data_IF_355437026829
#
_entry.id   IF_355437026829
#
_cell.length_a   1.000
_cell.length_b   1.000
_cell.length_c   1.000
_cell.angle_alpha   90.00
_cell.angle_beta   90.00
_cell.angle_gamma   90.00
#
_symmetry.space_group_name_H-M   'P 1'
#
loop_
_entity.id
_entity.type
_entity.pdbx_description
1 polymer ?
#
# COMPACT_ATOMS: atom_id res chain seq x y z
N UNK A 1 -16.05 12.07 8.35
CA UNK A 1 -17.12 11.23 7.90
C UNK A 1 -17.89 9.95 8.55
N UNK A 2 -19.10 10.35 8.95
CA UNK A 2 -19.09 9.28 9.65
C UNK A 2 -19.51 8.07 9.55
N UNK A 3 -18.70 6.67 10.05
CA UNK A 3 -18.83 5.12 9.93
C UNK A 3 -19.82 4.32 9.62
N UNK A 4 -21.16 4.97 9.68
CA UNK A 4 -22.39 4.42 9.14
C UNK A 4 -23.11 4.46 7.83
N UNK A 5 -22.44 6.01 7.43
CA UNK A 5 -22.58 6.25 6.19
C UNK A 5 -21.83 5.16 5.08
N UNK A 6 -20.51 4.91 5.85
CA UNK A 6 -19.47 4.26 4.67
C UNK A 6 -20.09 2.56 4.55
N UNK A 7 -20.78 2.21 5.76
CA UNK A 7 -21.43 0.78 5.55
C UNK A 7 -22.23 0.21 5.09
N UNK A 8 -23.27 1.57 4.87
CA UNK A 8 -24.62 1.53 4.36
C UNK A 8 -24.33 1.54 2.68
N UNK A 9 -23.52 2.20 2.25
CA UNK A 9 -22.99 2.44 1.10
C UNK A 9 -22.46 0.88 0.37
N UNK A 10 -21.54 0.34 1.09
CA UNK A 10 -21.16 -0.99 0.86
C UNK A 10 -21.97 -1.71 0.89
N UNK A 11 -22.75 -1.67 1.53
CA UNK A 11 -23.83 -3.07 1.57
C UNK A 11 -24.65 -2.62 0.21
N UNK A 12 -25.14 -1.22 0.09
CA UNK A 12 -25.67 -1.51 -1.34
C UNK A 12 -24.83 -1.52 -2.63
N UNK A 13 -24.06 -1.00 -2.54
CA UNK A 13 -22.66 -1.32 -3.97
C UNK A 13 -22.18 -2.75 -4.39
N UNK A 14 -22.33 -3.26 -2.86
CA UNK A 14 -22.33 -4.85 -2.87
C UNK A 14 -23.61 -5.96 -3.69
N UNK A 15 -24.67 -5.02 -3.19
CA UNK A 15 -26.23 -6.06 -3.40
C UNK A 15 -26.44 -5.24 -5.51
N UNK A 16 -26.21 -4.00 -5.59
CA UNK A 16 -27.24 -3.50 -6.55
C UNK A 16 -25.65 -2.92 -7.63
N UNK A 17 -24.70 -2.85 -7.63
CA UNK A 17 -23.31 -3.07 -8.74
C UNK A 17 -22.43 -4.42 -8.48
N UNK A 18 -22.81 -5.82 -8.28
CA UNK A 18 -21.30 -6.25 -7.97
C UNK A 18 -19.89 -6.23 -8.37
N UNK A 19 -20.05 -6.19 -9.96
CA UNK A 19 -19.22 -5.86 -10.37
C UNK A 19 -18.29 -4.18 -10.61
N UNK A 20 -18.73 -3.12 -10.16
CA UNK A 20 -18.49 -1.93 -9.78
C UNK A 20 -17.99 -2.50 -8.04
N UNK A 21 -18.45 -2.88 -7.40
CA UNK A 21 -18.07 -3.44 -5.85
C UNK A 21 -16.78 -4.45 -5.97
N UNK A 22 -16.68 -5.46 -7.03
CA UNK A 22 -15.98 -5.93 -7.31
C UNK A 22 -14.69 -5.19 -7.70
N UNK A 23 -14.68 -4.37 -8.29
CA UNK A 23 -13.97 -3.37 -9.21
C UNK A 23 -12.54 -2.27 -8.17
N UNK A 24 -14.04 -1.72 -6.88
CA UNK A 24 -13.31 -0.92 -6.01
C UNK A 24 -13.02 -1.36 -5.29
N UNK A 25 -13.35 -2.76 -4.44
CA UNK A 25 -12.47 -3.58 -3.71
C UNK A 25 -10.91 -4.60 -4.77
N UNK A 26 -10.96 -4.42 -6.21
CA UNK A 26 -9.35 -4.70 -6.24
C UNK A 26 -8.24 -3.56 -6.04
N UNK A 27 -8.48 -2.30 -6.11
CA UNK A 27 -8.15 -1.26 -6.17
C UNK A 27 -7.64 -1.02 -4.33
N UNK A 28 -8.57 -1.42 -3.22
CA UNK A 28 -8.36 -1.02 -1.91
C UNK A 28 -7.54 -2.05 -1.01
N UNK A 29 -6.88 -2.63 -1.14
CA UNK A 29 -6.00 -3.38 0.01
C UNK A 29 -6.78 -4.61 0.11
N UNK A 30 -8.39 -4.52 0.63
CA UNK A 30 -9.12 -4.93 1.78
C UNK A 30 -9.69 -6.39 1.06
N UNK A 31 -9.39 -7.02 0.09
CA UNK A 31 -9.06 -8.07 -0.52
C UNK A 31 -7.64 -9.07 -0.16
N UNK A 32 -6.80 -8.73 0.55
CA UNK A 32 -5.42 -9.42 1.11
C UNK A 32 -6.09 -9.13 2.05
N UNK A 33 -6.21 -7.96 2.80
CA UNK A 33 -6.76 -8.22 4.58
C UNK A 33 -7.89 -9.43 4.52
N UNK A 34 -8.56 -9.77 3.76
CA UNK A 34 -9.87 -10.63 3.46
C UNK A 34 -9.14 -11.90 3.37
N UNK A 35 -7.88 -12.24 2.67
CA UNK A 35 -7.40 -13.56 2.00
C UNK A 35 -6.88 -13.72 3.09
N UNK A 36 -5.70 -13.38 3.67
CA UNK A 36 -4.43 -13.63 4.42
C UNK A 36 -4.92 -12.59 6.08
N UNK A 37 -4.66 -13.38 6.89
CA UNK A 37 -4.78 -13.42 8.13
C UNK A 37 -3.11 -12.67 8.68
N UNK A 38 -2.25 -12.97 8.35
CA UNK A 38 -0.73 -11.87 9.17
C UNK A 38 -0.70 -11.31 7.89
N UNK A 39 0.62 -10.39 8.30
CA UNK A 39 1.27 -9.29 7.49
C UNK A 39 2.08 -9.93 6.72
N UNK A 40 2.23 -10.89 7.36
CA UNK A 40 3.83 -11.79 6.86
C UNK A 40 3.36 -12.17 5.48
N UNK A 41 1.81 -13.17 5.55
CA UNK A 41 1.19 -13.53 4.60
C UNK A 41 0.60 -13.09 3.20
N UNK A 42 0.52 -11.24 3.81
CA UNK A 42 0.08 -10.16 3.08
C UNK A 42 1.63 -9.88 1.94
N UNK A 43 2.26 -9.28 2.57
CA UNK A 43 3.59 -9.26 2.37
C UNK A 43 4.24 -9.90 1.50
N UNK A 44 4.16 -11.41 2.00
CA UNK A 44 5.18 -12.54 0.74
C UNK A 44 4.19 -13.03 -0.49
N UNK A 45 3.00 -12.75 -0.35
CA UNK A 45 1.73 -12.70 -1.74
C UNK A 45 2.59 -11.37 -2.59
N UNK A 46 2.12 -10.26 -1.89
CA UNK A 46 2.38 -9.21 -2.59
C UNK A 46 3.83 -9.33 -3.45
N UNK A 47 4.90 -9.84 -2.70
CA UNK A 47 6.48 -10.27 -3.34
C UNK A 47 6.16 -11.04 -4.48
N UNK A 48 6.01 -12.54 -3.99
CA UNK A 48 6.04 -13.81 -4.81
C UNK A 48 4.81 -13.30 -6.15
N UNK A 49 3.89 -12.67 -6.08
CA UNK A 49 2.86 -12.19 -7.66
C UNK A 49 3.01 -10.73 -7.91
N UNK A 50 4.00 -10.39 -7.56
CA UNK A 50 4.40 -8.83 -8.00
C UNK A 50 2.56 -8.18 -8.27
N UNK A 51 2.32 -8.41 -7.13
CA UNK A 51 0.82 -8.09 -6.89
C UNK A 51 0.51 -6.63 -7.21
N UNK A 52 1.36 -5.30 -7.38
CA UNK A 52 1.59 -4.48 -7.96
C UNK A 52 1.52 -4.10 -9.51
N UNK A 53 2.40 -5.31 -9.92
CA UNK A 53 2.13 -5.36 -11.69
C UNK A 53 3.33 -4.37 -11.76
N UNK A 54 4.62 -4.17 -11.05
CA UNK A 54 5.94 -3.33 -11.34
C UNK A 54 6.73 -4.11 -11.47
N UNK A 55 7.09 -3.82 -12.76
CA UNK A 55 8.42 -4.25 -13.08
C UNK A 55 9.52 -3.83 -12.04
N UNK A 56 9.64 -2.60 -12.03
CA UNK A 56 11.11 -1.99 -11.22
C UNK A 56 11.05 -2.33 -9.71
N UNK A 57 9.88 -1.89 -9.08
CA UNK A 57 9.76 -2.19 -7.97
C UNK A 57 8.74 -3.17 -7.51
N UNK A 58 9.25 -4.53 -6.80
CA UNK A 58 7.70 -5.44 -6.51
C UNK A 58 7.06 -5.17 -5.24
N UNK A 59 7.90 -3.60 -4.39
CA UNK A 59 6.66 -2.98 -3.35
C UNK A 59 5.62 -2.34 -3.95
N UNK A 60 5.59 -1.96 -5.33
CA UNK A 60 4.86 -1.43 -5.73
C UNK A 60 5.31 -0.04 -6.65
N UNK A 61 4.26 0.95 -7.34
CA UNK A 61 5.13 2.11 -8.28
C UNK A 61 5.30 3.17 -7.45
N UNK A 62 4.72 3.35 -5.95
CA UNK A 62 5.75 4.17 -5.62
C UNK A 62 6.95 3.90 -4.86
N UNK A 63 7.47 3.10 -5.11
CA UNK A 63 8.77 2.85 -4.86
C UNK A 63 9.93 2.41 -5.82
N UNK A 64 9.24 3.28 -7.02
CA UNK A 64 10.57 3.10 -8.30
C UNK A 64 11.58 4.52 -8.08
N UNK A 65 12.55 4.26 -8.60
CA UNK A 65 13.78 5.43 -8.78
C UNK A 65 13.52 6.86 -8.57
N UNK A 66 12.20 6.84 -10.02
CA UNK A 66 11.26 8.33 -9.95
C UNK A 66 10.51 8.89 -9.21
N UNK A 67 9.72 7.80 -8.19
CA UNK A 67 9.02 8.35 -7.20
C UNK A 67 10.14 8.31 -5.96
N UNK A 68 10.93 7.80 -5.60
CA UNK A 68 12.14 8.06 -4.74
C UNK A 68 13.02 8.86 -4.76
N UNK A 69 12.93 9.69 -6.25
CA UNK A 69 13.90 10.61 -6.64
C UNK A 69 13.99 11.78 -5.72
N UNK A 70 12.98 12.19 -4.67
CA UNK A 70 13.01 13.51 -3.82
C UNK A 70 13.40 13.17 -2.93
N UNK A 71 13.22 12.08 -2.54
CA UNK A 71 13.40 11.39 -0.98
C UNK A 71 14.95 11.51 -1.22
N UNK A 72 15.73 10.32 -1.97
CA UNK A 72 17.05 10.36 -2.49
C UNK A 72 18.07 11.92 -2.43
N UNK A 73 17.54 12.99 -2.99
CA UNK A 73 17.82 14.47 -2.88
C UNK A 73 17.89 15.16 -1.27
N UNK A 74 16.71 14.78 -0.62
CA UNK A 74 16.57 15.89 0.57
C UNK A 74 17.24 14.51 1.58
N UNK A 75 16.89 13.58 1.83
CA UNK A 75 16.86 12.78 2.96
C UNK A 75 18.19 13.46 3.57
N UNK A 76 19.51 12.92 3.22
CA UNK A 76 20.97 13.04 3.17
C UNK A 76 21.23 14.76 3.72
N UNK A 77 20.63 15.75 3.02
CA UNK A 77 21.24 17.13 3.44
C UNK A 77 20.14 17.08 5.40
N UNK A 78 19.31 16.58 5.26
CA UNK A 78 18.29 16.62 6.33
C UNK A 78 18.94 15.81 7.70
N UNK A 79 19.46 14.70 7.24
CA UNK A 79 20.22 13.67 8.27
C UNK A 79 21.65 14.44 8.65
N UNK A 80 22.24 15.14 7.80
CA UNK A 80 22.95 16.12 8.44
C UNK A 80 23.22 17.41 8.93
N UNK A 81 22.14 17.70 9.11
CA UNK A 81 21.61 18.70 9.98
C UNK A 81 21.08 18.41 11.09
N UNK A 82 20.24 17.01 11.50
CA UNK A 82 19.60 16.43 12.74
C UNK A 82 21.18 15.73 13.27
N UNK A 83 22.43 16.15 12.49
CA UNK A 83 23.40 15.45 13.68
C UNK A 83 23.20 13.76 13.39
N UNK A 84 22.50 12.89 12.67
CA UNK A 84 22.00 11.46 12.80
C UNK A 84 23.24 10.79 12.28
N UNK A 85 23.80 9.87 12.94
CA UNK A 85 24.93 9.26 12.88
C UNK A 85 24.17 8.05 13.03
N UNK A 86 23.11 7.26 12.91
CA UNK A 86 22.43 6.11 12.48
C UNK A 86 21.15 5.99 11.79
N UNK A 87 20.68 5.02 11.09
CA UNK A 87 19.39 5.09 10.57
C UNK A 87 18.74 3.91 10.75
N UNK A 88 17.73 3.94 11.05
CA UNK A 88 16.97 2.80 11.11
C UNK A 88 15.86 2.42 9.85
N UNK A 89 16.39 1.14 9.16
CA UNK A 89 14.60 1.53 8.10
C UNK A 89 14.08 0.27 8.43
N UNK A 90 12.63 1.00 9.75
CA UNK A 90 11.63 -0.46 9.91
C UNK A 90 10.33 -0.53 8.84
N UNK A 91 10.58 -1.63 8.23
CA UNK A 91 9.22 -2.08 6.97
C UNK A 91 8.05 -1.41 7.81
N UNK A 92 7.01 -1.10 7.28
CA UNK A 92 5.48 -1.25 7.80
C UNK A 92 4.82 -2.51 8.43
N UNK A 93 4.93 -3.94 7.97
CA UNK A 93 5.11 -5.03 8.66
C UNK A 93 5.35 -6.19 8.09
#
# INVERSE_FOLDING_TARGET
MTEPVRQTAERALRRFAPPLYRWLQRRSGRRLAKRFGTAEERFQHIYKSNHWSEAESVSGPGSTLEETEPLRRELPSLLKELGATSLLDLPCG
#
